data_IF_863963434676
#
_entry.id   IF_863963434676
#
_cell.length_a   1.000
_cell.length_b   1.000
_cell.length_c   1.000
_cell.angle_alpha   90.00
_cell.angle_beta   90.00
_cell.angle_gamma   90.00
#
_symmetry.space_group_name_H-M   'P 1'
#
loop_
_entity.id
_entity.type
_entity.pdbx_description
1 polymer ?
#
# COMPACT_ATOMS: atom_id res chain seq x y z
N UNK A 1 -7.08 -21.48 3.30
CA UNK A 1 -6.45 -20.37 3.88
C UNK A 1 -6.09 -19.46 3.45
N UNK A 2 -6.84 -18.07 3.41
CA UNK A 2 -6.63 -16.97 2.28
C UNK A 2 -5.24 -15.84 2.52
N UNK A 3 -4.74 -15.76 1.68
CA UNK A 3 -3.74 -14.84 1.23
C UNK A 3 -3.90 -13.49 2.18
N UNK A 4 -2.73 -13.00 3.22
CA UNK A 4 -3.35 -11.82 3.57
C UNK A 4 -3.30 -10.39 2.38
N UNK A 5 -4.25 -9.95 3.39
CA UNK A 5 -3.96 -8.77 1.95
C UNK A 5 -2.73 -8.16 1.53
N UNK A 6 -2.07 -7.73 2.15
CA UNK A 6 -0.58 -7.52 2.00
C UNK A 6 0.08 -8.59 0.99
N UNK A 7 0.19 -9.96 0.90
CA UNK A 7 0.02 -10.59 0.19
C UNK A 7 -0.64 -10.60 -1.33
N UNK A 8 -2.08 -10.03 -0.95
CA UNK A 8 -3.04 -10.42 -2.31
C UNK A 8 -2.13 -8.96 -3.51
N UNK A 9 -2.34 -7.63 -2.41
CA UNK A 9 -1.44 -6.62 -2.97
C UNK A 9 -0.18 -6.46 -3.48
N UNK A 10 0.96 -6.92 -3.07
CA UNK A 10 2.42 -7.75 -3.42
C UNK A 10 1.85 -8.71 -4.94
N UNK A 11 1.00 -9.50 -4.65
CA UNK A 11 1.43 -10.78 -6.02
C UNK A 11 0.46 -9.76 -7.09
N UNK A 12 -0.27 -9.00 -6.89
CA UNK A 12 -1.01 -7.75 -8.22
C UNK A 12 0.26 -7.07 -8.52
N UNK A 13 1.18 -6.54 -7.77
CA UNK A 13 2.03 -5.68 -7.96
C UNK A 13 3.00 -6.21 -9.05
N UNK A 14 3.62 -7.38 -8.46
CA UNK A 14 4.84 -8.18 -9.25
C UNK A 14 3.77 -9.09 -10.57
N UNK A 15 2.69 -8.90 -10.66
CA UNK A 15 2.30 -9.72 -12.00
C UNK A 15 1.65 -8.35 -13.13
N UNK A 16 2.20 -6.91 -12.89
CA UNK A 16 1.25 -6.15 -13.77
C UNK A 16 2.40 -5.43 -14.33
N UNK A 17 2.86 -5.43 -15.67
CA UNK A 17 3.73 -5.55 -16.63
C UNK A 17 3.58 -3.59 -16.69
N UNK A 18 2.86 -3.12 -16.10
CA UNK A 18 2.77 -1.29 -15.95
C UNK A 18 3.82 -0.80 -14.89
N UNK A 19 3.34 -1.60 -13.68
CA UNK A 19 4.42 -1.77 -12.70
C UNK A 19 5.53 -2.02 -12.80
N UNK A 20 5.90 -2.86 -13.48
CA UNK A 20 7.65 -2.96 -13.42
C UNK A 20 8.16 -2.15 -15.06
N UNK A 21 7.47 -1.97 -15.53
CA UNK A 21 7.67 -0.84 -16.70
C UNK A 21 7.98 0.80 -15.87
N UNK A 22 7.42 1.15 -14.61
CA UNK A 22 7.46 2.18 -13.94
C UNK A 22 8.37 2.34 -13.40
N UNK A 23 8.83 1.02 -12.41
CA UNK A 23 10.26 0.91 -11.78
C UNK A 23 11.15 0.88 -12.51
N UNK A 24 11.41 0.36 -13.84
CA UNK A 24 12.63 0.11 -14.67
C UNK A 24 12.85 1.76 -15.55
N UNK A 25 11.76 2.31 -15.42
CA UNK A 25 12.12 3.66 -15.81
C UNK A 25 12.49 4.43 -14.75
N UNK A 26 11.69 4.39 -13.70
CA UNK A 26 12.07 5.32 -12.20
C UNK A 26 13.54 5.34 -11.94
N UNK A 27 14.19 3.75 -12.38
CA UNK A 27 15.46 3.37 -11.82
C UNK A 27 16.33 3.87 -12.66
N UNK A 28 15.98 3.86 -13.69
CA UNK A 28 16.88 5.04 -15.16
C UNK A 28 16.61 6.21 -14.84
N UNK A 29 16.17 6.63 -14.86
CA UNK A 29 15.62 8.09 -14.33
C UNK A 29 16.63 8.87 -13.51
N UNK A 30 16.54 7.43 -12.11
CA UNK A 30 17.69 7.81 -10.99
C UNK A 30 18.94 7.87 -10.83
N UNK A 31 19.23 6.76 -12.02
CA UNK A 31 20.54 6.41 -12.24
C UNK A 31 21.46 7.81 -13.51
N UNK A 32 20.36 8.40 -14.48
CA UNK A 32 20.63 9.53 -15.04
C UNK A 32 21.12 10.43 -14.29
N UNK A 33 20.03 10.92 -13.33
CA UNK A 33 20.52 12.41 -12.77
C UNK A 33 21.99 12.21 -11.77
N UNK A 34 22.36 10.66 -11.36
CA UNK A 34 23.87 10.88 -10.54
C UNK A 34 24.59 10.39 -11.63
N UNK A 35 23.90 10.97 -12.90
CA UNK A 35 25.17 10.37 -14.32
C UNK A 35 26.15 9.11 -14.06
N UNK A 36 24.98 8.02 -13.94
CA UNK A 36 26.04 6.78 -13.43
C UNK A 36 27.18 7.28 -12.93
N UNK A 37 27.45 7.86 -11.95
CA UNK A 37 28.59 8.13 -11.20
C UNK A 37 28.50 6.91 -9.49
N UNK A 38 27.73 6.26 -9.57
CA UNK A 38 27.40 5.32 -8.43
C UNK A 38 26.50 3.99 -9.51
N UNK A 39 26.94 3.24 -8.74
CA UNK A 39 26.18 1.65 -9.16
C UNK A 39 25.20 1.45 -8.34
N UNK A 40 23.70 2.49 -8.53
CA UNK A 40 22.45 2.06 -7.89
C UNK A 40 21.67 3.50 -7.20
N UNK A 41 20.86 3.23 -6.94
CA UNK A 41 19.92 4.20 -6.73
C UNK A 41 19.85 4.65 -4.75
N UNK A 42 20.67 5.68 -4.37
CA UNK A 42 21.01 5.99 -3.11
C UNK A 42 19.51 6.27 -2.50
N UNK A 43 19.64 5.94 -0.89
CA UNK A 43 18.53 6.48 -0.04
C UNK A 43 18.24 7.91 0.00
N UNK A 44 18.68 8.88 -0.26
CA UNK A 44 18.32 10.28 -0.43
C UNK A 44 17.21 10.43 -1.64
N UNK A 45 17.47 10.03 -2.67
CA UNK A 45 16.79 9.72 -3.90
C UNK A 45 15.22 8.88 -4.07
N UNK A 46 15.05 8.37 -2.91
CA UNK A 46 14.10 7.35 -2.94
C UNK A 46 12.96 7.68 -2.55
N UNK A 47 12.67 9.33 -2.16
CA UNK A 47 11.57 10.23 -1.79
C UNK A 47 11.12 10.55 -2.84
N UNK A 48 12.20 11.37 -3.73
CA UNK A 48 11.41 11.58 -5.06
C UNK A 48 11.24 10.73 -6.02
N UNK A 49 11.70 9.42 -5.76
CA UNK A 49 11.49 8.21 -7.06
C UNK A 49 10.29 7.65 -6.55
N UNK A 50 9.75 7.69 -5.13
CA UNK A 50 8.65 6.92 -5.27
C UNK A 50 7.39 8.01 -5.30
N UNK A 51 7.70 9.51 -5.07
CA UNK A 51 6.82 10.47 -5.70
C UNK A 51 6.64 10.14 -7.36
N UNK A 52 7.66 9.82 -8.04
CA UNK A 52 7.80 9.67 -9.69
C UNK A 52 6.72 8.55 -9.88
N UNK A 53 7.19 7.59 -9.01
CA UNK A 53 6.42 6.20 -8.91
C UNK A 53 5.09 6.41 -8.91
N UNK A 54 4.78 7.21 -7.67
CA UNK A 54 3.01 7.22 -7.59
C UNK A 54 2.34 8.30 -8.50
N UNK A 55 2.87 9.45 -9.36
CA UNK A 55 2.24 10.07 -10.74
C UNK A 55 2.29 9.03 -11.57
N UNK A 56 2.95 7.65 -12.19
CA UNK A 56 2.54 7.45 -12.81
C UNK A 56 1.92 6.45 -12.92
N UNK A 57 1.98 5.40 -11.61
CA UNK A 57 1.51 4.58 -11.47
C UNK A 57 0.06 4.95 -10.76
N UNK A 58 -0.33 5.98 -10.58
CA UNK A 58 -1.69 6.77 -10.18
C UNK A 58 -2.64 6.76 -11.45
N UNK A 59 -1.88 7.20 -12.77
CA UNK A 59 -2.50 6.74 -14.13
C UNK A 59 -2.62 6.00 -14.58
N UNK A 60 -1.80 4.38 -14.16
CA UNK A 60 -1.65 2.86 -15.31
C UNK A 60 -2.68 2.38 -14.00
N UNK A 61 -2.35 2.52 -12.84
CA UNK A 61 -2.64 1.33 -11.87
C UNK A 61 -3.87 1.82 -11.54
N UNK A 62 -5.21 1.36 -11.35
CA UNK A 62 -6.45 1.02 -10.92
C UNK A 62 -6.67 1.18 -9.35
N UNK A 63 -5.71 0.53 -8.71
CA UNK A 63 -4.79 0.13 -7.51
C UNK A 63 -4.37 1.05 -6.93
N UNK A 64 -3.60 1.67 -7.19
CA UNK A 64 -2.85 2.83 -6.57
C UNK A 64 -3.45 3.87 -6.58
N UNK A 65 -4.44 3.98 -8.01
CA UNK A 65 -5.31 5.41 -7.96
C UNK A 65 -6.34 5.65 -7.09
N UNK A 66 -6.81 4.22 -6.23
CA UNK A 66 -8.52 4.29 -5.94
C UNK A 66 -7.79 3.77 -4.44
N UNK A 67 -6.52 3.14 -4.10
CA UNK A 67 -6.33 3.45 -2.74
C UNK A 67 -4.94 4.46 -2.01
N UNK A 68 -4.44 4.55 -2.79
CA UNK A 68 -3.12 5.46 -2.92
C UNK A 68 -3.43 7.32 -3.18
N UNK A 69 -3.98 7.67 -2.59
CA UNK A 69 -4.95 9.46 -3.32
C UNK A 69 -3.64 10.33 -3.13
N UNK A 70 -2.53 10.42 -2.34
CA UNK A 70 -1.65 10.95 -1.99
C UNK A 70 -0.05 10.09 -2.35
N UNK A 71 1.32 10.99 -2.61
CA UNK A 71 2.29 10.27 -2.80
C UNK A 71 2.82 9.27 -1.24
N UNK A 72 3.75 8.24 -1.22
CA UNK A 72 4.07 8.16 0.16
C UNK A 72 4.68 8.83 0.61
N UNK A 73 4.52 9.07 2.12
CA UNK A 73 5.21 9.79 2.94
C UNK A 73 7.09 9.16 2.90
N UNK A 74 7.67 9.99 4.30
CA UNK A 74 9.02 9.75 4.10
C UNK A 74 8.84 8.37 4.98
N UNK A 75 8.28 8.16 6.52
CA UNK A 75 7.77 7.38 7.04
C UNK A 75 8.39 5.67 6.38
N UNK A 76 6.70 5.76 5.07
CA UNK A 76 6.82 4.85 4.69
C UNK A 76 7.92 4.03 3.78
N UNK A 77 8.81 4.98 3.35
CA UNK A 77 9.62 5.03 2.68
C UNK A 77 10.94 5.03 3.61
N UNK A 78 10.76 5.02 4.46
CA UNK A 78 12.07 4.64 5.20
C UNK A 78 12.27 3.26 5.78
N UNK A 79 10.60 3.06 6.07
CA UNK A 79 10.24 1.45 6.53
C UNK A 79 10.70 0.58 5.74
N UNK A 80 10.31 1.10 3.86
CA UNK A 80 10.30 0.30 2.90
C UNK A 80 11.78 -0.07 2.93
N UNK A 81 12.55 1.02 2.80
CA UNK A 81 14.03 0.71 2.78
C UNK A 81 14.59 -0.25 4.13
N UNK A 82 13.97 0.28 4.99
CA UNK A 82 14.71 -0.47 6.22
C UNK A 82 14.46 -2.28 6.10
N UNK A 83 12.95 -2.34 5.42
CA UNK A 83 12.14 -3.99 4.88
C UNK A 83 13.45 -4.66 4.28
N UNK A 84 13.56 -3.65 3.41
CA UNK A 84 14.31 -4.27 2.06
C UNK A 84 16.31 -5.02 2.41
N UNK A 85 16.30 -3.52 3.24
CA UNK A 85 17.69 -4.18 4.03
C UNK A 85 17.88 -4.97 4.70
N UNK A 86 17.26 -5.21 5.44
CA UNK A 86 17.24 -6.31 6.85
C UNK A 86 17.04 -7.75 5.95
N UNK A 87 16.80 -7.75 4.41
CA UNK A 87 16.69 -9.46 3.85
C UNK A 87 17.94 -9.33 3.35
N UNK A 88 19.10 -8.23 3.60
CA UNK A 88 20.65 -8.42 2.88
C UNK A 88 21.20 -10.00 3.85
N UNK A 89 22.09 -10.22 3.62
CA UNK A 89 23.03 -11.55 4.14
C UNK A 89 23.88 -10.74 4.95
N UNK A 90 24.44 -9.20 4.39
CA UNK A 90 25.40 -8.59 5.10
C UNK A 90 25.45 -6.87 4.88
N UNK A 91 25.67 -6.33 6.09
CA UNK A 91 25.27 -5.08 5.81
C UNK A 91 26.69 -4.30 4.87
N UNK A 92 26.24 -3.27 4.00
CA UNK A 92 26.90 -2.83 2.94
C UNK A 92 27.40 -1.70 3.73
N UNK A 93 28.65 -1.21 3.56
CA UNK A 93 29.13 0.09 3.94
C UNK A 93 28.61 1.03 3.04
N UNK A 94 28.31 0.76 1.99
CA UNK A 94 27.33 2.13 1.02
C UNK A 94 26.20 1.78 0.54
N UNK A 95 25.18 2.36 1.02
CA UNK A 95 23.81 1.66 1.18
C UNK A 95 23.70 2.32 0.00
N UNK A 96 23.43 1.40 -1.11
CA UNK A 96 22.66 1.79 -2.54
C UNK A 96 21.83 0.73 -3.53
N UNK A 97 20.62 0.64 -4.05
CA UNK A 97 19.92 -0.21 -4.01
C UNK A 97 19.50 -0.37 -5.78
N UNK A 98 20.37 -2.02 -5.99
CA UNK A 98 20.52 -2.07 -7.83
C UNK A 98 18.62 -2.50 -7.93
N UNK A 99 18.60 -2.67 -9.36
CA UNK A 99 17.16 -3.15 -9.77
C UNK A 99 16.54 -3.63 -9.52
N UNK A 100 16.75 -4.63 -9.05
CA UNK A 100 15.91 -5.59 -8.30
C UNK A 100 15.49 -4.95 -6.96
N UNK A 101 16.10 -4.79 -5.95
CA UNK A 101 16.25 -4.22 -4.29
C UNK A 101 15.22 -3.17 -4.83
N UNK A 102 15.37 -1.85 -5.59
CA UNK A 102 14.41 -0.67 -6.19
C UNK A 102 13.13 -1.23 -6.39
N UNK A 103 12.89 -2.71 -7.36
CA UNK A 103 11.68 -2.87 -7.14
C UNK A 103 11.02 -3.65 -6.06
N UNK A 104 11.66 -4.12 -5.26
CA UNK A 104 11.07 -4.57 -4.12
C UNK A 104 10.66 -3.35 -2.78
N UNK A 105 11.67 -2.77 -3.11
CA UNK A 105 11.31 -1.37 -2.48
C UNK A 105 10.09 -0.67 -2.96
N UNK A 106 9.89 -0.50 -3.94
CA UNK A 106 8.52 0.08 -4.88
C UNK A 106 7.72 -0.80 -4.43
N UNK A 107 7.42 -1.97 -4.74
CA UNK A 107 6.78 -3.24 -3.84
C UNK A 107 6.21 -2.98 -2.35
N UNK A 108 7.05 -3.06 -1.67
CA UNK A 108 7.14 -3.03 -0.25
C UNK A 108 6.18 -1.28 0.32
N UNK A 109 6.95 -0.55 -0.37
CA UNK A 109 5.97 1.02 0.06
C UNK A 109 4.85 0.85 -0.58
N UNK A 110 4.74 0.75 -2.00
CA UNK A 110 3.13 0.63 -2.53
C UNK A 110 2.28 -0.31 -1.84
N UNK A 111 3.05 -1.45 -1.35
CA UNK A 111 1.93 -2.23 -0.30
C UNK A 111 1.86 -1.75 0.76
N UNK A 112 2.46 -1.13 1.29
CA UNK A 112 2.01 -0.53 2.89
C UNK A 112 1.16 0.24 2.58
N UNK A 113 1.53 1.52 1.53
CA UNK A 113 0.46 2.51 1.32
C UNK A 113 -0.65 2.16 1.29
N UNK A 114 -1.28 1.06 0.50
CA UNK A 114 -2.42 0.26 0.17
C UNK A 114 -3.32 0.23 1.26
N UNK A 115 -2.16 -0.87 1.40
CA UNK A 115 -3.20 -1.58 3.19
C UNK A 115 -3.26 -1.09 4.04
N UNK A 116 -2.13 0.49 4.30
CA UNK A 116 -2.49 1.30 5.08
C UNK A 116 -3.57 2.13 5.20
N UNK A 117 -3.79 2.66 3.53
CA UNK A 117 -5.03 3.27 3.47
C UNK A 117 -6.29 2.25 3.52
N UNK A 118 -6.50 1.51 3.27
CA UNK A 118 -7.29 0.24 3.48
C UNK A 118 -8.38 0.00 4.68
N UNK A 119 -7.17 -0.01 5.95
CA UNK A 119 -7.51 -0.22 7.25
C UNK A 119 -8.19 1.09 7.85
N UNK A 120 -7.45 2.46 7.36
CA UNK A 120 -8.04 4.15 7.50
C UNK A 120 -9.65 3.83 6.96
N UNK A 121 -9.94 2.90 5.86
CA UNK A 121 -11.14 3.23 5.19
C UNK A 121 -12.12 2.47 5.79
N UNK A 122 -12.38 1.04 6.59
CA UNK A 122 -12.37 0.33 7.29
C UNK A 122 -12.87 1.46 8.71
N UNK A 123 -11.76 1.74 9.56
CA UNK A 123 -12.08 2.54 10.59
C UNK A 123 -12.97 3.86 10.29
N UNK A 124 -13.12 4.90 9.00
CA UNK A 124 -13.91 5.55 8.95
C UNK A 124 -15.79 4.80 8.99
N UNK A 125 -15.80 3.48 7.69
CA UNK A 125 -17.28 3.11 7.53
C UNK A 125 -17.67 2.41 8.41
N UNK A 126 -17.10 2.12 9.51
CA UNK A 126 -17.55 1.16 10.20
C UNK A 126 -18.48 1.94 11.37
N UNK A 127 -17.62 2.70 12.26
CA UNK A 127 -18.67 3.95 12.81
C UNK A 127 -19.93 4.41 12.15
N UNK A 128 -19.63 4.49 10.86
CA UNK A 128 -20.70 5.60 10.27
C UNK A 128 -22.21 4.73 9.97
N UNK A 129 -21.40 3.07 9.45
CA UNK A 129 -22.94 2.66 9.61
C UNK A 129 -23.53 1.58 10.83
N UNK A 130 -22.33 1.62 11.53
CA UNK A 130 -22.88 1.65 13.14
C UNK A 130 -23.90 2.51 14.15
N UNK A 131 -24.13 3.91 13.44
CA UNK A 131 -24.45 4.70 13.88
C UNK A 131 -25.70 4.95 13.52
N UNK A 132 -25.87 4.14 12.26
CA UNK A 132 -26.90 3.77 11.05
C UNK A 132 -28.17 2.91 11.92
N UNK A 133 -27.20 1.67 12.26
CA UNK A 133 -27.87 0.61 12.76
C UNK A 133 -28.51 0.74 14.04
N UNK A 134 -27.26 1.70 14.66
CA UNK A 134 -27.83 2.01 16.46
C UNK A 134 -28.89 3.22 16.29
N UNK A 135 -29.12 4.07 15.52
CA UNK A 135 -30.59 4.72 14.97
C UNK A 135 -31.36 4.09 14.82
N UNK A 136 -31.84 2.93 14.00
CA UNK A 136 -32.48 2.32 13.50
C UNK A 136 -33.47 1.41 14.84
N UNK A 137 -31.89 0.78 15.47
CA UNK A 137 -32.44 -0.09 16.46
C UNK A 137 -33.02 0.89 17.98
N UNK A 138 -32.96 1.86 18.05
CA UNK A 138 -33.71 2.77 18.88
C UNK A 138 -35.21 3.31 18.60
N UNK A 139 -35.59 3.09 17.16
CA UNK A 139 -36.70 3.13 17.08
C UNK A 139 -37.46 1.43 16.79
N UNK A 140 -36.93 0.80 16.93
CA UNK A 140 -37.45 -0.72 16.52
C UNK A 140 -37.33 -1.15 17.63
N UNK A 141 -36.39 -0.19 18.75
CA UNK A 141 -36.58 -1.38 20.69
C UNK A 141 -36.39 -3.05 20.23
N UNK A 142 -35.47 -3.49 19.26
CA UNK A 142 -34.94 -5.08 19.14
C UNK A 142 -33.79 -5.34 20.33
N UNK A 143 -33.92 -5.94 20.90
CA UNK A 143 -32.75 -6.53 22.21
C UNK A 143 -31.34 -5.98 22.26
N UNK A 144 -30.48 -5.60 22.92
CA UNK A 144 -29.62 -5.19 23.29
C UNK A 144 -28.53 -6.17 21.71
N UNK A 145 -28.54 -7.45 22.27
CA UNK A 145 -27.93 -8.30 21.75
C UNK A 145 -28.09 -8.33 19.82
N UNK A 146 -29.35 -8.39 19.50
CA UNK A 146 -29.84 -8.05 18.02
C UNK A 146 -28.62 -7.07 17.33
N UNK A 147 -29.02 -5.54 18.15
CA UNK A 147 -27.88 -4.45 17.51
C UNK A 147 -26.32 -4.37 17.64
N UNK A 148 -25.94 -5.24 18.71
CA UNK A 148 -24.72 -5.72 18.52
C UNK A 148 -24.51 -6.66 17.39
N UNK A 149 -25.33 -7.50 17.26
CA UNK A 149 -24.95 -8.81 16.40
C UNK A 149 -24.94 -8.00 14.93
N UNK A 150 -25.67 -7.03 14.87
CA UNK A 150 -26.28 -6.85 13.98
C UNK A 150 -25.08 -5.55 13.01
N UNK A 151 -24.49 -4.71 14.26
CA UNK A 151 -23.45 -4.19 13.91
C UNK A 151 -22.15 -5.13 13.50
N UNK A 152 -21.79 -6.21 14.28
CA UNK A 152 -20.75 -7.11 14.20
C UNK A 152 -20.56 -7.84 12.71
N UNK A 153 -21.99 -7.75 11.95
CA UNK A 153 -22.03 -8.72 10.73
C UNK A 153 -21.74 -7.43 9.64
N UNK A 154 -22.32 -5.95 10.04
CA UNK A 154 -21.83 -4.67 8.93
C UNK A 154 -20.51 -4.57 8.92
N UNK A 155 -19.65 -4.53 10.26
CA UNK A 155 -18.56 -4.35 10.24
C UNK A 155 -17.30 -5.44 9.63
N UNK A 156 -17.84 -6.46 9.77
CA UNK A 156 -17.19 -7.76 9.12
C UNK A 156 -17.30 -7.81 7.56
N UNK A 157 -18.58 -7.55 7.37
CA UNK A 157 -18.87 -7.26 5.69
C UNK A 157 -18.18 -5.96 5.02
N UNK A 158 -18.41 -4.65 5.63
CA UNK A 158 -17.10 -4.01 5.56
C UNK A 158 -15.75 -4.13 5.26
N UNK A 159 -15.30 -4.63 5.96
CA UNK A 159 -14.15 -5.04 6.32
C UNK A 159 -13.51 -6.06 4.91
N UNK A 160 -14.70 -7.55 4.79
CA UNK A 160 -14.51 -7.97 3.79
C UNK A 160 -14.76 -7.59 2.64
N UNK A 161 -15.33 -6.69 2.14
CA UNK A 161 -15.89 -5.78 0.61
C UNK A 161 -14.20 -5.03 0.25
N UNK A 162 -13.99 -4.37 1.53
CA UNK A 162 -12.63 -3.58 1.11
C UNK A 162 -11.54 -4.22 0.99
N UNK A 163 -11.30 -5.15 1.76
CA UNK A 163 -9.97 -6.34 1.46
C UNK A 163 -10.18 -7.23 -0.03
N UNK A 164 -11.18 -7.42 -0.18
CA UNK A 164 -10.94 -8.15 -1.68
C UNK A 164 -11.23 -6.92 -2.86
N UNK A 165 -11.25 -5.45 -2.41
CA UNK A 165 -11.18 -4.75 -3.44
C UNK A 165 -10.02 -4.49 -3.84
N UNK A 166 -8.51 -5.16 -2.82
CA UNK A 166 -7.34 -4.85 -3.44
C UNK A 166 -6.86 -6.48 -4.45
N UNK A 167 -7.88 -6.58 -5.11
CA UNK A 167 -7.24 -7.68 -6.10
C UNK A 167 -8.18 -7.06 -7.27
N UNK A 168 -8.54 -5.75 -7.35
CA UNK A 168 -9.19 -4.63 -8.41
C UNK A 168 -8.67 -3.77 -8.64
#
# INVERSE_FOLDING_TARGET
MGLSASKRVQKTLHTSPEFDSACAAAYANCLSLTQHAVPGVKPYQLFSAAEHLHRTLSHSLRLISRWVPHPPDRAQVDRALKTVLSRRAAPEEEITLGEAEFKEFAVEVFTYSVVSSAGREVLKRVPLGAAGIAGFGVVVKPGKEVVAAAIGAYALGVATSIFLGLDS
#
